data_IF_673111745504
#
_entry.id   IF_673111745504
#
_cell.length_a   1.000
_cell.length_b   1.000
_cell.length_c   1.000
_cell.angle_alpha   90.00
_cell.angle_beta   90.00
_cell.angle_gamma   90.00
#
_symmetry.space_group_name_H-M   'P 1'
#
loop_
_entity.id
_entity.type
_entity.pdbx_description
1 polymer ?
#
# COMPACT_ATOMS: atom_id res chain seq x y z
N UNK A 1 6.24 15.59 6.18
CA UNK A 1 6.61 15.64 5.40
C UNK A 1 5.43 14.70 4.57
N UNK A 2 4.58 15.96 3.66
CA UNK A 2 3.34 15.42 3.07
C UNK A 2 4.05 14.73 1.90
N UNK A 3 3.28 13.36 2.27
CA UNK A 3 3.46 12.03 0.90
C UNK A 3 2.56 12.87 -0.61
N UNK A 4 2.43 13.09 -1.57
CA UNK A 4 1.66 13.75 -2.56
C UNK A 4 1.76 12.28 -2.84
N UNK A 5 -0.03 11.96 -3.52
CA UNK A 5 -0.56 11.18 -3.69
C UNK A 5 0.20 10.52 -5.40
N UNK A 6 0.82 11.42 -6.42
CA UNK A 6 1.87 11.27 -7.51
C UNK A 6 3.14 10.74 -6.88
N UNK A 7 3.67 11.05 -5.90
CA UNK A 7 4.46 10.04 -5.81
C UNK A 7 4.26 8.61 -5.27
N UNK A 8 3.25 8.45 -4.52
CA UNK A 8 2.61 7.05 -4.29
C UNK A 8 2.20 6.40 -5.74
N UNK A 9 2.02 6.98 -6.96
CA UNK A 9 1.56 6.58 -8.26
C UNK A 9 2.72 5.99 -8.96
N UNK A 10 4.00 7.19 -8.78
CA UNK A 10 4.86 7.15 -9.35
C UNK A 10 5.80 5.56 -8.78
N UNK A 11 5.96 5.64 -7.54
CA UNK A 11 6.72 4.27 -6.58
C UNK A 11 5.68 3.07 -7.27
N UNK A 12 4.70 3.42 -7.24
CA UNK A 12 3.68 1.50 -7.46
C UNK A 12 3.93 1.77 -9.07
N UNK A 13 4.33 2.44 -10.17
CA UNK A 13 4.70 2.24 -11.43
C UNK A 13 5.41 1.88 -11.25
N UNK A 14 6.60 2.25 -10.40
CA UNK A 14 8.20 1.81 -10.21
C UNK A 14 8.60 0.67 -9.70
N UNK A 15 7.84 0.07 -9.18
CA UNK A 15 7.90 -1.19 -8.42
C UNK A 15 8.11 -2.31 -9.10
N UNK A 16 9.45 -2.82 -8.84
CA UNK A 16 9.72 -4.07 -9.74
C UNK A 16 8.37 -5.51 -9.42
N UNK A 17 7.53 -5.08 -10.38
CA UNK A 17 6.23 -6.41 -10.35
C UNK A 17 6.87 -7.46 -10.39
N UNK A 18 7.19 -8.92 -9.44
CA UNK A 18 5.99 -9.22 -8.49
C UNK A 18 6.23 -8.65 -7.56
N UNK A 19 5.62 -7.50 -6.18
CA UNK A 19 6.26 -7.02 -5.59
C UNK A 19 5.00 -7.82 -3.98
N UNK A 20 5.95 -8.70 -2.95
CA UNK A 20 5.72 -9.22 -1.51
C UNK A 20 4.57 -8.38 -1.01
N UNK A 21 3.56 -8.69 0.32
CA UNK A 21 3.13 -7.82 1.08
C UNK A 21 4.67 -7.23 1.83
N UNK A 22 5.40 -8.22 2.63
CA UNK A 22 6.63 -7.80 3.47
C UNK A 22 7.39 -6.97 2.71
N UNK A 23 7.60 -6.90 1.29
CA UNK A 23 8.66 -5.88 0.69
C UNK A 23 7.44 -4.36 0.53
N UNK A 24 6.44 -4.75 0.25
CA UNK A 24 5.86 -3.45 0.57
C UNK A 24 5.14 -2.77 1.45
N UNK A 25 5.30 -3.22 2.62
CA UNK A 25 5.76 -2.65 4.00
C UNK A 25 6.86 -2.12 4.48
N UNK A 26 7.89 -3.16 3.70
CA UNK A 26 9.05 -2.52 4.07
C UNK A 26 9.78 -1.07 3.23
N UNK A 27 9.38 -1.01 2.00
CA UNK A 27 9.39 0.33 1.40
C UNK A 27 8.27 1.25 1.55
N UNK A 28 7.37 0.88 1.91
CA UNK A 28 6.29 1.96 2.43
C UNK A 28 7.22 2.50 4.37
N UNK A 29 7.49 1.63 4.90
CA UNK A 29 8.08 2.09 6.24
C UNK A 29 9.21 3.02 5.81
N UNK A 30 10.57 2.83 4.49
CA UNK A 30 11.36 3.08 4.38
C UNK A 30 10.96 4.72 3.75
N UNK A 31 9.99 4.55 2.89
CA UNK A 31 9.62 6.17 2.00
C UNK A 31 8.78 6.85 3.25
N UNK A 32 8.74 6.01 4.72
CA UNK A 32 8.05 7.49 5.63
C UNK A 32 6.19 6.98 5.46
N UNK A 33 6.12 6.11 5.04
CA UNK A 33 4.45 5.83 5.40
C UNK A 33 4.17 5.83 7.02
N UNK A 34 3.05 6.56 7.43
CA UNK A 34 2.87 6.73 8.24
C UNK A 34 2.23 4.79 9.27
N UNK A 35 2.00 5.15 10.46
CA UNK A 35 1.80 3.80 11.06
C UNK A 35 0.06 3.23 10.79
N UNK A 36 -0.77 4.35 10.15
CA UNK A 36 -2.29 4.02 9.46
C UNK A 36 -1.76 3.44 8.48
N UNK A 37 -1.24 3.64 7.34
CA UNK A 37 -0.56 2.92 6.57
C UNK A 37 -0.38 1.41 6.23
N UNK A 38 0.83 1.27 7.25
CA UNK A 38 1.04 0.37 7.83
C UNK A 38 0.51 -0.68 7.75
N UNK A 39 -0.56 -0.26 8.96
CA UNK A 39 -1.45 -0.87 9.48
C UNK A 39 -2.41 -1.05 8.51
N UNK A 40 -2.71 -0.90 7.78
CA UNK A 40 -3.56 -0.81 5.94
C UNK A 40 -2.80 -2.25 5.42
N UNK A 41 -1.70 -2.07 5.33
CA UNK A 41 -0.43 -2.96 4.28
C UNK A 41 -0.31 -4.26 5.15
N UNK A 42 -0.67 -4.62 6.21
CA UNK A 42 -0.20 -5.54 7.35
C UNK A 42 -1.63 -5.99 7.33
N UNK A 43 -2.90 -5.68 7.16
CA UNK A 43 -4.07 -6.10 7.16
C UNK A 43 -4.19 -6.61 5.70
N UNK A 44 -3.52 -6.58 4.77
CA UNK A 44 -3.68 -6.97 3.25
C UNK A 44 -3.12 -8.68 3.43
N UNK A 45 -3.85 -9.84 2.60
CA UNK A 45 -3.65 -10.64 2.65
C UNK A 45 -2.10 -11.20 2.29
N UNK A 46 -1.25 -12.16 2.76
CA UNK A 46 -0.48 -11.99 1.98
C UNK A 46 0.12 -12.69 1.04
N UNK A 47 -0.48 -12.09 -0.35
CA UNK A 47 -0.42 -12.33 -1.47
C UNK A 47 0.61 -11.31 -1.87
N UNK A 48 1.22 -11.71 -3.04
CA UNK A 48 2.05 -11.19 -4.43
C UNK A 48 1.10 -10.59 -5.20
N UNK A 49 1.44 -9.08 -5.13
CA UNK A 49 0.66 -7.86 -5.74
C UNK A 49 1.99 -7.98 -7.09
N UNK A 50 0.78 -8.21 -8.49
CA UNK A 50 1.42 -8.27 -9.81
C UNK A 50 1.55 -6.97 -10.42
N UNK A 51 0.83 -5.96 -10.10
CA UNK A 51 0.60 -4.64 -10.37
C UNK A 51 0.06 -3.70 -9.44
N UNK A 52 0.08 -2.11 -9.74
CA UNK A 52 -0.63 -0.90 -9.04
C UNK A 52 -2.16 -1.28 -8.57
N UNK A 53 -2.56 -1.70 -9.88
CA UNK A 53 -3.76 -1.33 -9.62
C UNK A 53 -4.37 -2.71 -8.83
N UNK A 54 -3.89 -3.58 -8.78
CA UNK A 54 -4.32 -5.06 -7.90
C UNK A 54 -4.04 -4.40 -6.37
N UNK A 55 -3.09 -4.04 -5.98
CA UNK A 55 -2.48 -3.35 -4.58
C UNK A 55 -3.05 -1.99 -4.33
N UNK A 56 -3.82 -0.71 -5.32
CA UNK A 56 -4.30 0.21 -4.81
C UNK A 56 -6.36 -0.26 -4.87
N UNK A 57 -6.77 -1.72 -5.31
CA UNK A 57 -8.25 -1.89 -5.53
C UNK A 57 -7.94 -2.99 -3.93
N UNK A 58 -6.97 -3.64 -3.65
CA UNK A 58 -6.68 -4.17 -2.14
C UNK A 58 -7.16 -3.08 -1.22
N UNK A 59 -6.33 -2.52 -1.24
CA UNK A 59 -6.35 -1.26 -0.34
C UNK A 59 -8.10 -0.22 -0.17
N UNK A 60 -8.12 -0.38 -1.84
CA UNK A 60 -9.68 0.30 -1.96
C UNK A 60 -10.94 -0.57 -1.07
N UNK A 61 -10.81 -2.17 -1.46
CA UNK A 61 -11.45 -2.90 -0.47
C UNK A 61 -11.25 -2.97 0.77
N UNK A 62 -9.97 -2.69 1.51
CA UNK A 62 -9.55 -3.11 2.69
C UNK A 62 -10.62 -1.47 3.43
N UNK A 63 -10.60 -0.06 3.15
CA UNK A 63 -11.17 0.89 3.42
C UNK A 63 -13.13 0.74 3.13
N UNK A 64 -13.22 -0.25 2.69
CA UNK A 64 -15.00 -0.59 2.48
C UNK A 64 -15.03 -1.32 3.18
N UNK A 65 -14.37 -2.10 4.44
CA UNK A 65 -14.48 -3.39 5.15
C UNK A 65 -14.93 -3.36 6.55
N UNK A 66 -14.33 -1.99 7.01
CA UNK A 66 -14.81 -1.96 8.53
C UNK A 66 -14.54 -0.78 9.01
N UNK A 67 -15.88 0.12 9.15
CA UNK A 67 -16.58 1.03 10.53
C UNK A 67 -15.66 1.88 11.03
N UNK A 68 -14.25 2.53 10.44
CA UNK A 68 -13.37 3.66 10.38
C UNK A 68 -13.82 4.80 9.84
N UNK A 69 -14.84 5.58 10.75
CA UNK A 69 -15.33 7.21 10.38
C UNK A 69 -13.90 7.74 10.44
N UNK A 70 -13.36 8.13 9.33
CA UNK A 70 -12.04 9.42 9.03
C UNK A 70 -13.31 10.82 9.67
#
# INVERSE_FOLDING_TARGET
>A
MNINPQQIDQVLNSLPYPIGKDNLVQQARQHGANDQIIGMLDKLPNKTFNSADDLKSSLSGLGNLGGIKF
#
